data_IF_885906769633
#
_entry.id   IF_885906769633
#
_cell.length_a   1.000
_cell.length_b   1.000
_cell.length_c   1.000
_cell.angle_alpha   90.00
_cell.angle_beta   90.00
_cell.angle_gamma   90.00
#
_symmetry.space_group_name_H-M   'P 1'
#
loop_
_entity.id
_entity.type
_entity.pdbx_description
1 polymer ?
#
# COMPACT_ATOMS: atom_id res chain seq x y z
N UNK A 1 1.03 -9.95 31.97
CA UNK A 1 -0.17 -8.91 30.97
C UNK A 1 -0.78 -8.07 31.04
N UNK A 2 -0.27 -6.63 30.78
CA UNK A 2 -0.95 -5.34 31.51
C UNK A 2 -1.82 -5.17 29.82
N UNK A 3 -3.40 -4.79 30.03
CA UNK A 3 -3.94 -4.19 29.12
C UNK A 3 -3.59 -3.50 28.74
N UNK A 4 -3.61 -3.53 27.02
CA UNK A 4 -3.10 -2.53 26.42
C UNK A 4 -4.18 -1.48 26.16
N UNK A 5 -4.19 -0.48 26.84
CA UNK A 5 -5.42 0.54 26.78
C UNK A 5 -5.51 1.37 26.16
N UNK A 6 -4.88 1.26 24.62
CA UNK A 6 -5.17 2.41 23.56
C UNK A 6 -5.74 1.62 22.50
N UNK A 7 -6.65 0.53 22.33
CA UNK A 7 -6.98 0.11 21.30
C UNK A 7 -8.59 -0.69 21.14
N UNK A 8 -9.34 -1.07 20.73
CA UNK A 8 -9.50 -0.03 18.96
C UNK A 8 -8.99 0.63 18.92
N UNK A 9 -8.16 1.27 17.95
CA UNK A 9 -8.03 2.60 17.87
C UNK A 9 -8.25 3.34 15.85
N UNK A 10 -8.92 3.93 15.24
CA UNK A 10 -8.97 4.07 14.40
C UNK A 10 -7.74 5.04 13.49
N UNK A 11 -7.75 4.54 12.39
CA UNK A 11 -6.55 5.31 11.66
C UNK A 11 -7.34 5.92 10.15
N UNK A 12 -7.18 7.24 10.33
CA UNK A 12 -8.42 8.22 9.12
C UNK A 12 -6.93 8.54 8.31
N UNK A 13 -7.89 8.55 6.97
CA UNK A 13 -7.17 9.24 5.81
C UNK A 13 -8.46 9.61 4.69
N UNK A 14 -8.13 11.03 4.54
CA UNK A 14 -9.14 11.91 3.96
C UNK A 14 -8.06 11.40 1.87
N UNK A 15 -9.11 10.78 1.18
CA UNK A 15 -8.77 10.65 -0.50
C UNK A 15 -9.67 11.59 -1.44
N UNK A 16 -9.30 12.13 -2.54
CA UNK A 16 -9.74 13.04 -3.19
C UNK A 16 -9.66 12.59 -4.80
N UNK A 17 -10.48 12.06 -5.71
CA UNK A 17 -9.73 12.08 -7.02
C UNK A 17 -9.47 13.35 -7.65
N UNK A 18 -10.02 14.44 -7.08
CA UNK A 18 -9.08 15.79 -7.45
C UNK A 18 -9.19 16.93 -7.17
N UNK A 19 -8.91 17.90 -6.80
CA UNK A 19 -9.20 18.91 -5.66
C UNK A 19 -10.50 19.79 -5.59
N UNK A 20 -11.09 19.27 -6.82
CA UNK A 20 -12.24 19.58 -6.32
C UNK A 20 -13.58 18.65 -6.06
N UNK A 21 -13.08 17.44 -6.12
CA UNK A 21 -13.47 16.56 -5.77
C UNK A 21 -14.58 16.62 -4.41
N UNK A 22 -15.31 15.73 -4.16
CA UNK A 22 -15.60 15.52 -2.27
C UNK A 22 -14.55 14.55 -1.48
N UNK A 23 -14.48 14.92 -0.49
CA UNK A 23 -13.58 14.05 -0.08
C UNK A 23 -14.37 12.90 0.83
N UNK A 24 -13.45 11.54 0.26
CA UNK A 24 -13.77 10.85 0.90
C UNK A 24 -13.16 10.04 2.35
N UNK A 25 -13.66 9.68 3.57
CA UNK A 25 -13.03 9.45 4.66
C UNK A 25 -12.34 7.79 4.40
N UNK A 26 -11.24 7.16 4.79
CA UNK A 26 -10.92 6.07 4.76
C UNK A 26 -10.63 5.46 6.06
N UNK A 27 -11.27 4.88 7.36
CA UNK A 27 -11.51 4.61 8.04
C UNK A 27 -10.91 3.15 8.40
N UNK A 28 -9.75 2.38 9.00
CA UNK A 28 -9.25 1.40 9.05
C UNK A 28 -9.20 1.52 10.96
N UNK A 29 -9.63 0.32 11.59
CA UNK A 29 -9.78 0.15 12.59
C UNK A 29 -8.73 -0.94 13.09
N UNK A 30 -7.89 -0.56 14.42
CA UNK A 30 -6.79 -1.46 13.92
C UNK A 30 -7.07 -1.86 16.13
N UNK A 31 -6.62 -2.97 16.20
CA UNK A 31 -6.75 -3.98 17.30
C UNK A 31 -5.68 -3.88 18.13
N UNK A 32 -4.74 -3.73 17.48
CA UNK A 32 -3.40 -3.98 18.31
C UNK A 32 -2.52 -2.78 17.79
N UNK A 33 -0.79 -2.80 17.98
CA UNK A 33 0.73 -2.14 17.24
C UNK A 33 0.79 -2.82 16.13
N UNK A 34 0.88 -3.87 16.52
CA UNK A 34 1.35 -4.39 14.92
C UNK A 34 0.79 -3.98 13.83
N UNK A 35 -1.02 -4.15 13.83
CA UNK A 35 -1.93 -3.54 13.36
C UNK A 35 -1.39 -2.16 12.54
N UNK A 36 -1.51 -1.66 13.50
CA UNK A 36 -1.39 -0.33 13.44
C UNK A 36 0.00 0.00 12.49
N UNK A 37 1.36 -0.41 12.78
CA UNK A 37 2.41 -0.28 12.19
C UNK A 37 1.90 -0.82 10.90
N UNK A 38 1.49 -2.13 10.50
CA UNK A 38 1.27 -2.20 9.30
C UNK A 38 1.11 -1.87 8.45
N UNK A 39 -0.65 -0.90 8.60
CA UNK A 39 -1.55 0.29 8.05
C UNK A 39 -0.78 1.01 7.85
N UNK A 40 -0.19 2.16 8.70
CA UNK A 40 1.12 2.91 8.52
C UNK A 40 2.06 2.77 7.60
N UNK A 41 2.47 1.66 7.48
CA UNK A 41 3.68 1.11 6.15
C UNK A 41 2.68 0.61 4.75
N UNK A 42 1.48 0.43 4.91
CA UNK A 42 0.99 0.54 3.42
C UNK A 42 0.41 1.94 3.13
N UNK A 43 -0.16 2.77 3.95
CA UNK A 43 -0.15 3.85 3.79
C UNK A 43 1.14 5.15 3.19
N UNK A 44 2.39 4.57 3.72
CA UNK A 44 3.77 5.47 3.79
C UNK A 44 4.08 4.64 2.43
N UNK A 45 4.07 3.77 2.17
CA UNK A 45 4.59 3.43 1.00
C UNK A 45 3.10 4.21 -0.34
N UNK A 46 2.05 4.24 -0.67
CA UNK A 46 1.42 4.78 -1.52
C UNK A 46 1.43 6.21 -1.26
N UNK A 47 1.71 6.40 -0.10
CA UNK A 47 2.53 8.07 -0.16
C UNK A 47 3.15 8.30 -1.27
N UNK A 48 4.62 7.47 -0.92
CA UNK A 48 5.52 7.50 -1.44
C UNK A 48 5.74 7.25 -3.08
N UNK A 49 4.65 6.48 -3.83
CA UNK A 49 4.05 6.20 -4.59
C UNK A 49 3.61 7.17 -5.53
N UNK A 50 2.66 7.80 -4.64
CA UNK A 50 2.21 9.39 -5.20
C UNK A 50 2.72 10.11 -5.28
N UNK A 51 3.88 10.45 -4.66
CA UNK A 51 5.06 11.25 -4.62
C UNK A 51 6.13 11.05 -6.08
N UNK A 52 6.10 10.13 -6.53
CA UNK A 52 6.85 9.07 -7.61
C UNK A 52 8.11 9.07 -6.90
N UNK A 53 8.00 8.84 -5.86
CA UNK A 53 9.62 8.41 -5.13
C UNK A 53 9.61 7.56 -4.95
N UNK A 54 10.88 6.62 -5.97
CA UNK A 54 10.56 5.41 -6.06
C UNK A 54 11.91 4.55 -4.65
N UNK A 55 12.47 5.48 -4.41
CA UNK A 55 13.33 4.68 -3.33
C UNK A 55 12.33 4.66 -2.27
N UNK A 56 11.76 6.13 -1.82
CA UNK A 56 10.94 5.96 -0.93
C UNK A 56 9.92 4.58 -0.64
N UNK A 57 9.57 4.49 -1.48
CA UNK A 57 8.88 3.42 -2.04
C UNK A 57 9.50 2.22 -1.83
N UNK A 58 10.76 1.75 -2.25
CA UNK A 58 11.46 0.90 -1.96
C UNK A 58 11.65 0.40 -0.35
N UNK A 59 11.91 1.38 0.17
CA UNK A 59 12.40 1.53 1.63
C UNK A 59 11.04 0.98 2.48
N UNK A 60 9.39 0.85 2.07
CA UNK A 60 8.80 0.32 2.39
C UNK A 60 8.34 -1.35 2.32
N UNK A 61 9.45 -2.02 1.85
CA UNK A 61 9.32 -2.91 2.00
C UNK A 61 10.08 -3.71 2.01
N UNK A 62 9.75 -5.34 2.60
CA UNK A 62 10.39 -6.16 3.15
C UNK A 62 11.03 -7.05 1.70
N UNK A 63 12.20 -7.23 1.80
CA UNK A 63 13.07 -8.29 1.04
C UNK A 63 13.64 -10.25 1.32
N UNK A 64 13.51 -10.74 0.51
CA UNK A 64 12.56 -10.84 -0.55
C UNK A 64 11.10 -10.28 -0.63
N UNK A 65 10.61 -9.74 -1.43
CA UNK A 65 9.51 -9.35 -1.37
C UNK A 65 8.77 -9.75 -2.98
N UNK A 66 7.86 -10.17 -2.73
CA UNK A 66 7.22 -11.12 -3.76
C UNK A 66 5.53 -9.88 -4.46
N UNK A 67 5.54 -10.44 -5.56
CA UNK A 67 4.69 -9.84 -6.13
C UNK A 67 3.71 -10.80 -6.98
N UNK A 68 2.66 -10.76 -6.91
CA UNK A 68 1.32 -11.36 -7.66
C UNK A 68 0.68 -10.52 -8.25
N UNK A 69 0.98 -10.58 -10.06
CA UNK A 69 0.17 -9.36 -10.95
C UNK A 69 -0.89 -10.07 -11.12
N UNK A 70 -2.37 -9.43 -11.84
CA UNK A 70 -3.45 -9.39 -12.48
C UNK A 70 -3.66 -10.53 -13.41
N UNK A 71 -2.49 -11.39 -13.81
CA UNK A 71 -1.90 -12.47 -14.97
C UNK A 71 -1.54 -13.77 -13.85
N UNK A 72 -1.89 -13.81 -12.78
CA UNK A 72 -1.24 -15.04 -12.04
C UNK A 72 0.53 -14.75 -12.01
N UNK A 73 1.19 -13.87 -12.70
CA UNK A 73 2.69 -14.07 -12.28
C UNK A 73 3.44 -13.65 -11.20
N UNK A 74 3.84 -14.40 -10.95
CA UNK A 74 4.83 -14.13 -9.28
C UNK A 74 6.22 -13.69 -9.86
N UNK A 75 6.35 -12.40 -9.31
CA UNK A 75 7.79 -11.64 -9.71
C UNK A 75 8.56 -11.50 -8.12
N UNK A 76 9.57 -12.13 -7.32
CA UNK A 76 10.62 -12.13 -6.35
C UNK A 76 11.09 -11.47 -6.64
N UNK A 77 11.56 -10.10 -5.97
CA UNK A 77 12.88 -9.38 -5.91
C UNK A 77 13.61 -9.95 -4.59
N UNK A 78 14.81 -9.63 -4.85
CA UNK A 78 15.99 -9.82 -3.78
C UNK A 78 16.21 -8.90 -2.98
N UNK A 79 16.37 -7.93 -3.77
CA UNK A 79 16.81 -6.79 -3.29
C UNK A 79 15.89 -5.83 -3.30
N UNK A 80 16.02 -4.37 -2.90
CA UNK A 80 15.69 -2.83 -3.18
C UNK A 80 16.16 -2.06 -4.82
N UNK A 81 17.10 -2.92 -5.54
CA UNK A 81 17.35 -2.46 -6.73
C UNK A 81 16.63 -3.21 -7.50
N UNK A 82 15.71 -4.70 -7.32
CA UNK A 82 15.11 -5.03 -8.14
C UNK A 82 13.57 -4.89 -8.43
N UNK A 83 13.44 -3.51 -7.71
CA UNK A 83 11.95 -3.03 -7.82
C UNK A 83 12.34 -1.06 -8.00
N UNK A 84 11.48 -1.18 -9.16
CA UNK A 84 10.86 0.28 -8.99
C UNK A 84 12.38 0.86 -9.39
N UNK A 85 12.98 0.89 -10.91
CA UNK A 85 14.34 1.56 -11.01
C UNK A 85 14.00 3.01 -11.66
N UNK A 86 14.72 3.81 -11.63
CA UNK A 86 14.54 5.02 -11.67
C UNK A 86 13.89 5.69 -12.68
N UNK A 87 13.68 5.05 -13.85
CA UNK A 87 12.41 5.62 -14.77
C UNK A 87 11.30 5.28 -14.41
N UNK A 88 10.85 3.98 -13.39
CA UNK A 88 9.60 3.50 -13.39
C UNK A 88 8.63 4.41 -13.15
N UNK A 89 8.26 5.62 -12.44
CA UNK A 89 7.35 6.52 -13.08
C UNK A 89 6.87 6.73 -14.21
N UNK A 90 7.92 7.33 -15.08
CA UNK A 90 7.96 7.88 -16.03
C UNK A 90 7.17 6.59 -17.33
N UNK A 91 7.93 5.68 -17.32
CA UNK A 91 7.74 5.10 -18.26
C UNK A 91 5.39 4.11 -17.93
N UNK A 92 5.44 4.26 -16.34
CA UNK A 92 4.34 3.96 -16.03
C UNK A 92 3.26 5.13 -16.02
N UNK A 93 3.41 5.86 -16.24
CA UNK A 93 3.12 7.39 -16.92
C UNK A 93 3.16 7.34 -18.78
N UNK A 94 3.96 7.19 -19.10
CA UNK A 94 3.01 7.09 -20.29
C UNK A 94 2.59 5.86 -20.69
N UNK A 95 2.63 5.01 -20.23
CA UNK A 95 1.52 3.34 -20.24
C UNK A 95 0.38 3.62 -20.01
N UNK A 96 0.37 4.41 -19.50
CA UNK A 96 -0.98 4.08 -18.05
C UNK A 96 -2.01 5.47 -18.26
N UNK A 97 -1.65 6.88 -18.56
CA UNK A 97 -1.74 7.94 -17.77
C UNK A 97 -2.06 8.41 -16.35
N UNK A 98 -1.33 7.46 -15.55
CA UNK A 98 -1.26 7.34 -14.14
C UNK A 98 -0.81 9.05 -13.57
N UNK A 99 -1.18 9.46 -13.10
CA UNK A 99 -1.02 10.98 -11.86
C UNK A 99 -0.81 10.81 -10.21
N UNK A 100 -1.64 9.75 -9.75
CA UNK A 100 -2.36 9.15 -8.69
C UNK A 100 -3.00 8.25 -8.21
N UNK A 101 -2.76 7.73 -6.78
CA UNK A 101 -4.06 6.86 -6.49
C UNK A 101 -4.68 7.14 -5.17
N UNK A 102 -5.76 6.59 -5.00
CA UNK A 102 -6.22 6.78 -3.90
C UNK A 102 -6.59 5.05 -3.13
N UNK A 103 -6.74 5.38 -1.81
CA UNK A 103 -7.38 4.22 -1.19
C UNK A 103 -8.74 4.11 -0.88
N UNK A 104 -9.27 2.76 -1.43
CA UNK A 104 -10.49 2.92 -1.06
C UNK A 104 -11.27 1.92 -0.09
N UNK A 105 -10.35 1.29 0.23
CA UNK A 105 -10.42 -0.04 1.61
C UNK A 105 -9.22 0.10 2.02
N UNK A 106 -9.05 -0.37 3.43
CA UNK A 106 -7.92 -0.48 3.87
C UNK A 106 -8.34 -1.54 5.73
N UNK A 107 -8.74 -2.82 5.12
CA UNK A 107 -9.13 -3.76 6.74
C UNK A 107 -7.96 -4.98 6.54
N UNK A 108 -7.59 -4.55 8.11
CA UNK A 108 -7.08 -5.96 9.02
C UNK A 108 -8.13 -6.90 8.85
N UNK A 109 -7.62 -8.21 8.08
CA UNK A 109 -7.74 -9.49 7.73
C UNK A 109 -7.78 -10.57 9.81
N UNK A 110 -6.36 -10.20 9.58
CA UNK A 110 -5.77 -10.69 11.38
C UNK A 110 -4.38 -10.55 11.41
N UNK A 111 -4.23 -10.42 12.39
CA UNK A 111 -2.44 -10.35 12.82
C UNK A 111 -1.35 -10.93 14.19
N UNK A 112 -0.10 -10.94 13.52
CA UNK A 112 0.47 -11.53 15.13
C UNK A 112 1.13 -10.40 15.78
N UNK A 113 1.93 -10.45 16.76
CA UNK A 113 3.03 -9.56 16.86
C UNK A 113 4.02 -8.93 16.19
N UNK A 114 4.40 -10.13 14.53
CA UNK A 114 5.18 -9.47 13.52
C UNK A 114 4.89 -9.96 12.15
N UNK A 115 3.84 -10.32 12.68
CA UNK A 115 3.22 -10.39 10.72
C UNK A 115 1.39 -9.61 10.82
N UNK A 116 1.17 -8.77 9.56
CA UNK A 116 -0.35 -8.74 9.61
C UNK A 116 -0.69 -8.99 8.07
N UNK A 117 -1.86 -9.19 7.71
CA UNK A 117 -2.39 -9.17 6.63
C UNK A 117 -3.64 -8.32 6.47
N UNK A 118 -3.46 -7.48 4.87
CA UNK A 118 -4.20 -6.21 4.98
C UNK A 118 -5.39 -7.22 3.56
N UNK A 119 -6.28 -6.51 3.70
CA UNK A 119 -7.11 -6.75 2.63
C UNK A 119 -7.54 -4.94 2.18
N UNK A 120 -6.51 -4.71 0.58
CA UNK A 120 -7.40 -3.24 0.23
C UNK A 120 -7.78 -3.03 -0.58
N UNK A 121 -8.59 -2.58 -1.18
CA UNK A 121 -9.11 -1.74 -2.51
C UNK A 121 -8.04 -0.17 -2.56
N UNK A 122 -7.42 -0.37 -4.03
CA UNK A 122 -7.39 1.40 -4.00
C UNK A 122 -7.46 1.54 -6.07
N UNK A 123 -7.47 3.10 -5.80
CA UNK A 123 -8.18 2.89 -7.65
C UNK A 123 -6.95 4.12 -7.52
N UNK A 124 -6.62 3.86 -9.31
CA UNK A 124 -5.94 4.92 -9.96
C UNK A 124 -6.09 5.52 -10.90
N UNK A 125 -5.83 6.94 -11.18
CA UNK A 125 -6.71 8.07 -11.74
C UNK A 125 -5.92 9.04 -12.62
N UNK A 126 -6.19 9.22 -13.64
CA UNK A 126 -5.16 10.64 -14.69
C UNK A 126 -5.41 11.75 -13.46
N UNK A 127 -4.70 12.39 -14.44
CA UNK A 127 -4.32 14.33 -14.03
C UNK A 127 -5.94 14.71 -13.86
N UNK A 128 -6.66 14.65 -15.01
CA UNK A 128 -8.50 14.98 -15.00
C UNK A 128 -9.19 14.55 -14.15
N UNK A 129 -8.64 13.53 -13.27
CA UNK A 129 -9.39 12.65 -12.20
C UNK A 129 -10.20 11.42 -12.80
N UNK A 130 -9.66 11.13 -14.22
CA UNK A 130 -10.83 10.18 -15.11
C UNK A 130 -9.88 8.71 -14.20
N UNK A 131 -10.67 7.56 -14.01
CA UNK A 131 -10.38 6.32 -13.50
C UNK A 131 -9.80 5.70 -14.54
N UNK A 132 -8.55 4.83 -13.87
CA UNK A 132 -7.71 3.98 -14.95
C UNK A 132 -8.17 2.77 -14.49
N UNK A 133 -8.27 2.47 -13.01
CA UNK A 133 -8.82 1.32 -12.99
C UNK A 133 -8.84 1.00 -10.93
N UNK A 134 -9.42 0.34 -10.46
CA UNK A 134 -9.96 0.07 -9.60
C UNK A 134 -9.30 -1.52 -8.67
N UNK A 135 -8.54 -1.58 -7.89
CA UNK A 135 -7.44 -2.80 -7.46
C UNK A 135 -8.03 -3.69 -6.13
N UNK A 136 -8.75 -4.59 -6.07
CA UNK A 136 -8.83 -5.29 -4.96
C UNK A 136 -7.31 -5.89 -4.83
N UNK A 137 -6.67 -6.21 -3.40
CA UNK A 137 -5.58 -6.45 -3.47
C UNK A 137 -5.39 -7.49 -1.84
N UNK A 138 -4.82 -7.84 -2.03
CA UNK A 138 -3.95 -8.86 -0.60
C UNK A 138 -2.48 -8.19 -0.38
N UNK A 139 -2.37 -7.72 0.93
CA UNK A 139 -1.12 -7.37 1.28
C UNK A 139 -0.45 -7.86 2.64
N UNK A 140 0.65 -8.73 2.61
CA UNK A 140 1.48 -9.26 3.80
C UNK A 140 2.45 -8.45 4.00
N UNK A 141 2.42 -7.68 5.90
CA UNK A 141 2.96 -6.85 5.99
C UNK A 141 4.00 -7.80 7.47
N UNK A 142 5.33 -7.43 7.40
CA UNK A 142 5.64 -8.31 8.18
C UNK A 142 6.64 -7.16 9.46
N UNK A 143 6.96 -7.73 10.50
CA UNK A 143 8.67 -6.73 10.95
C UNK A 143 9.74 -7.89 10.93
N UNK A 144 10.78 -7.58 10.56
CA UNK A 144 12.01 -7.94 9.99
C UNK A 144 12.87 -7.22 11.31
N UNK A 145 13.81 -7.67 11.79
CA UNK A 145 14.78 -6.73 12.49
C UNK A 145 14.60 -4.99 12.66
N UNK A 146 13.30 -4.67 13.51
CA UNK A 146 12.86 -3.89 13.72
C UNK A 146 12.79 -2.86 12.75
N UNK A 147 11.83 -3.69 11.49
CA UNK A 147 11.52 -2.86 10.19
C UNK A 147 10.75 -3.54 9.62
N UNK A 148 9.45 -2.51 9.88
CA UNK A 148 8.01 -3.30 9.24
C UNK A 148 7.91 -3.00 7.70
N UNK A 149 7.91 -3.38 7.28
CA UNK A 149 7.94 -3.79 5.20
C UNK A 149 6.77 -4.56 4.82
N UNK A 150 6.35 -4.48 3.42
CA UNK A 150 5.39 -5.09 2.74
C UNK A 150 6.34 -6.44 2.21
N UNK A 151 5.71 -7.24 3.02
CA UNK A 151 6.42 -8.67 2.36
C UNK A 151 5.91 -8.98 1.16
N UNK A 152 4.55 -8.91 0.84
CA UNK A 152 4.00 -9.95 -0.61
C UNK A 152 3.00 -8.59 -0.99
N UNK A 153 2.28 -8.51 -2.36
CA UNK A 153 1.11 -8.00 -2.57
C UNK A 153 0.94 -8.78 -3.74
N UNK A 154 -0.29 -8.98 -3.42
CA UNK A 154 -1.27 -9.60 -4.85
C UNK A 154 -2.32 -8.82 -5.36
N UNK A 155 -2.28 -8.60 -6.54
CA UNK A 155 -3.22 -7.14 -6.67
C UNK A 155 -3.78 -7.67 -8.28
N UNK A 156 -5.28 -7.26 -9.12
CA UNK A 156 -5.30 -6.84 -10.01
C UNK A 156 -4.88 -5.71 -11.06
N UNK A 157 -4.02 -5.14 -10.35
CA UNK A 157 -3.15 -4.08 -10.79
C UNK A 157 -2.00 -4.83 -11.66
N UNK A 158 -1.97 -4.14 -13.08
CA UNK A 158 -1.01 -4.39 -13.90
C UNK A 158 0.41 -3.22 -13.59
#
# INVERSE_FOLDING_TARGET
MQPDSGYPKEIVSVERTTEQSAAKQIVTVVANQSEEKAVLTAMAFMDAFNAADPEAARKCLNYPHARVGANGTLVVSETANDQMPGDFFNIFRQRTGWHHSCWDLREVIQSSETKVHLKVTFSRYRADGSLIGTYPSIWVVTEQDGHWGIKMRSSFAA
#
